data_IF_623455565081
#
_entry.id   IF_623455565081
#
_cell.length_a   1.000
_cell.length_b   1.000
_cell.length_c   1.000
_cell.angle_alpha   90.00
_cell.angle_beta   90.00
_cell.angle_gamma   90.00
#
_symmetry.space_group_name_H-M   'P 1'
#
loop_
_entity.id
_entity.type
_entity.pdbx_description
1 polymer ?
#
# COMPACT_ATOMS: atom_id res chain seq x y z
N UNK A 1 16.38 -18.51 -9.49
CA UNK A 1 17.19 -17.39 -8.95
C UNK A 1 15.58 -17.56 -7.60
N UNK A 2 16.15 -17.56 -6.19
CA UNK A 2 15.49 -17.75 -5.10
C UNK A 2 14.70 -15.70 -5.40
N UNK A 3 13.65 -15.49 -5.39
CA UNK A 3 12.64 -14.14 -4.59
C UNK A 3 12.83 -14.62 -3.39
N UNK A 4 13.92 -13.61 -3.27
CA UNK A 4 13.52 -13.54 -1.80
C UNK A 4 12.13 -12.44 -1.52
N UNK A 5 11.31 -12.88 -0.29
CA UNK A 5 10.13 -12.45 -0.38
C UNK A 5 10.07 -11.09 0.37
N UNK A 6 9.63 -10.14 0.61
CA UNK A 6 9.68 -9.11 1.26
C UNK A 6 9.52 -9.31 2.88
N UNK A 7 9.64 -9.26 3.86
CA UNK A 7 8.78 -9.68 5.50
C UNK A 7 7.86 -8.04 5.60
N UNK A 8 6.84 -8.63 6.47
CA UNK A 8 5.78 -7.65 6.41
C UNK A 8 6.59 -5.79 7.07
N UNK A 9 7.36 -6.12 7.87
CA UNK A 9 7.87 -4.66 8.30
C UNK A 9 8.69 -3.86 7.69
N UNK A 10 9.48 -5.00 6.61
CA UNK A 10 10.02 -4.26 5.25
C UNK A 10 8.85 -3.66 3.72
N UNK A 11 8.20 -4.58 4.49
CA UNK A 11 7.06 -3.71 3.17
C UNK A 11 6.74 -2.70 4.09
N UNK A 12 6.19 -2.66 5.48
CA UNK A 12 5.63 -1.38 6.11
C UNK A 12 6.65 -0.33 5.45
N UNK A 13 8.02 -0.29 5.86
CA UNK A 13 9.06 0.67 5.35
C UNK A 13 8.78 1.33 4.25
N UNK A 14 8.83 0.45 3.78
CA UNK A 14 9.06 0.58 1.64
C UNK A 14 7.55 1.28 1.16
N UNK A 15 6.39 1.29 1.99
CA UNK A 15 5.50 1.50 1.35
C UNK A 15 5.57 3.05 2.16
N UNK A 16 5.53 2.86 3.28
CA UNK A 16 5.47 4.54 3.75
C UNK A 16 6.50 4.97 3.37
N UNK A 17 7.89 4.76 3.05
CA UNK A 17 9.09 5.27 2.45
C UNK A 17 8.08 6.44 0.85
N UNK A 18 7.57 5.35 -0.11
CA UNK A 18 6.95 5.74 -1.41
C UNK A 18 6.22 6.76 -1.21
N UNK A 19 4.95 5.94 -0.51
CA UNK A 19 3.77 7.09 0.18
C UNK A 19 4.40 8.40 0.10
N UNK A 20 4.98 8.77 1.26
CA UNK A 20 5.66 10.14 1.66
C UNK A 20 6.78 10.74 0.44
N UNK A 21 7.47 10.03 -0.33
CA UNK A 21 8.08 10.70 -1.79
C UNK A 21 7.27 11.31 -2.58
N UNK A 22 5.88 10.47 -3.33
CA UNK A 22 4.96 10.97 -3.56
C UNK A 22 3.96 12.40 -2.91
N UNK A 23 4.39 12.54 -1.63
CA UNK A 23 3.54 13.51 -1.07
C UNK A 23 1.97 12.97 -0.29
N UNK A 24 2.08 11.55 -0.67
CA UNK A 24 0.98 11.73 0.29
C UNK A 24 0.82 11.71 1.89
N UNK A 25 0.16 12.48 2.43
CA UNK A 25 -0.42 12.41 3.51
C UNK A 25 -0.88 11.54 4.47
N UNK A 26 -0.72 11.55 6.20
CA UNK A 26 -2.42 10.37 6.65
C UNK A 26 -2.14 9.45 6.66
N UNK A 27 -0.98 8.41 6.14
CA UNK A 27 -0.66 7.46 6.22
C UNK A 27 -0.95 6.74 7.02
N UNK A 28 -1.71 5.32 7.18
CA UNK A 28 -2.00 4.43 8.36
C UNK A 28 -1.78 3.65 7.16
N UNK A 29 -0.94 2.35 8.20
CA UNK A 29 -0.90 0.71 8.02
C UNK A 29 -1.29 0.33 8.79
N UNK A 30 -2.07 -1.44 8.61
CA UNK A 30 -2.75 -1.72 9.39
C UNK A 30 -2.62 -3.17 8.99
N UNK A 31 -2.15 -4.14 9.51
CA UNK A 31 -1.57 -4.99 9.63
C UNK A 31 -3.16 -6.08 9.43
N UNK A 32 -3.61 -6.79 8.99
CA UNK A 32 -4.92 -7.60 9.01
C UNK A 32 -4.36 -9.04 9.77
N UNK A 33 -3.69 -9.96 8.71
CA UNK A 33 -3.20 -10.68 9.18
C UNK A 33 -1.43 -10.76 8.80
N UNK A 34 -0.62 -12.05 8.79
CA UNK A 34 0.75 -12.42 8.51
C UNK A 34 0.69 -12.14 6.32
N UNK A 35 -0.47 -12.56 5.76
CA UNK A 35 -0.06 -12.46 4.59
C UNK A 35 -0.89 -11.15 3.96
N UNK A 36 -1.37 -10.14 5.07
CA UNK A 36 -2.52 -8.85 4.64
C UNK A 36 -2.07 -7.78 5.08
N UNK A 37 -1.31 -6.61 4.55
CA UNK A 37 -1.22 -5.20 4.94
C UNK A 37 -2.17 -4.47 4.46
N UNK A 38 -3.28 -3.69 4.90
CA UNK A 38 -4.21 -2.57 4.42
C UNK A 38 -3.23 -1.04 5.08
N UNK A 39 -3.06 -0.13 3.91
CA UNK A 39 -2.51 0.77 3.39
C UNK A 39 -3.95 1.72 3.58
N UNK A 40 -3.87 2.81 4.64
CA UNK A 40 -4.74 4.25 4.15
C UNK A 40 -4.12 5.23 4.20
N UNK A 41 -4.69 6.32 3.30
CA UNK A 41 -3.58 7.41 3.05
C UNK A 41 -4.34 8.50 2.49
N UNK A 42 -4.33 9.83 2.17
CA UNK A 42 -5.06 11.17 1.64
C UNK A 42 -3.98 11.13 0.24
N UNK A 43 -4.89 11.35 -0.75
CA UNK A 43 -4.28 11.81 -2.10
C UNK A 43 -5.52 12.64 -2.42
N UNK A 44 -4.44 13.90 -3.17
CA UNK A 44 -5.58 14.65 -3.63
C UNK A 44 -5.86 14.58 -5.48
N UNK A 45 -4.68 13.97 -6.21
CA UNK A 45 -5.37 13.12 -7.57
C UNK A 45 -5.33 11.97 -7.15
N UNK A 46 -5.63 11.05 -8.10
CA UNK A 46 -5.81 9.75 -8.47
C UNK A 46 -5.08 9.58 -9.37
N UNK A 47 -4.10 8.75 -8.60
CA UNK A 47 -2.87 8.21 -9.41
C UNK A 47 -3.14 6.54 -9.33
N UNK A 48 -3.41 6.05 -10.66
CA UNK A 48 -3.04 4.46 -10.44
C UNK A 48 -1.48 3.63 -9.67
N UNK A 49 -1.67 3.41 -8.64
CA UNK A 49 -0.42 2.71 -7.56
C UNK A 49 -1.02 1.10 -8.57
N UNK A 50 0.86 0.72 -9.54
CA UNK A 50 0.74 -0.18 -10.19
C UNK A 50 2.10 -0.69 -10.26
N UNK A 51 2.65 -1.69 -9.60
CA UNK A 51 3.70 -2.00 -9.05
C UNK A 51 3.75 -3.44 -8.29
N UNK A 52 5.19 -4.04 -8.68
CA UNK A 52 5.06 -4.97 -8.19
C UNK A 52 6.06 -5.23 -7.33
N UNK A 53 6.10 -5.72 -5.73
CA UNK A 53 6.69 -5.35 -4.74
C UNK A 53 7.10 -7.13 -4.59
N UNK A 54 8.38 -7.30 -4.51
CA UNK A 54 9.03 -8.76 -4.37
C UNK A 54 8.06 -9.90 -3.46
N UNK A 55 7.07 -10.36 -4.02
CA UNK A 55 6.15 -11.54 -3.63
C UNK A 55 4.95 -10.90 -2.60
N UNK A 56 4.55 -10.10 -3.23
CA UNK A 56 2.88 -9.44 -2.63
C UNK A 56 1.91 -8.55 -3.95
N UNK A 57 1.05 -8.83 -4.21
CA UNK A 57 0.58 -8.06 -5.39
C UNK A 57 -0.20 -6.87 -4.54
N UNK A 58 -0.88 -5.98 -5.14
CA UNK A 58 -2.38 -5.24 -4.03
C UNK A 58 -2.88 -4.86 -5.20
N UNK A 59 -3.97 -4.38 -4.76
CA UNK A 59 -5.65 -3.56 -4.94
C UNK A 59 -6.00 -2.70 -4.46
N UNK A 60 -5.92 -1.46 -5.18
CA UNK A 60 -6.10 0.24 -4.88
C UNK A 60 -7.85 0.51 -4.85
N UNK A 61 -8.11 0.50 -3.73
CA UNK A 61 -10.07 1.69 -4.28
C UNK A 61 -9.82 3.02 -3.85
N UNK A 62 -10.78 3.52 -4.28
CA UNK A 62 -10.78 4.89 -3.63
C UNK A 62 -11.97 4.58 -3.24
N UNK A 63 -12.08 5.33 -2.02
CA UNK A 63 -12.70 5.02 -1.09
C UNK A 63 -14.80 6.20 -0.76
N UNK A 64 -14.27 7.43 -1.20
CA UNK A 64 -14.97 8.28 -1.40
C UNK A 64 -15.36 9.29 -2.17
N UNK A 65 -16.18 9.64 -3.25
CA UNK A 65 -16.57 10.93 -3.90
C UNK A 65 -16.77 11.92 -3.41
N UNK A 66 -17.11 11.93 -1.95
CA UNK A 66 -17.73 13.05 -0.96
C UNK A 66 -16.72 13.90 -0.55
N UNK A 67 -15.66 12.98 -0.11
CA UNK A 67 -14.49 13.52 1.07
C UNK A 67 -13.28 13.49 0.04
N UNK A 68 -12.84 14.15 -0.55
CA UNK A 68 -12.02 13.88 -1.96
C UNK A 68 -10.87 13.28 -2.13
N UNK A 69 -10.24 12.53 -0.78
CA UNK A 69 -8.96 12.42 -0.60
C UNK A 69 -8.49 10.96 -0.07
N UNK A 70 -9.24 10.12 -0.06
CA UNK A 70 -9.05 8.66 1.35
C UNK A 70 -8.68 7.24 0.42
N UNK A 71 -7.31 7.14 0.12
CA UNK A 71 -7.11 5.65 -0.95
C UNK A 71 -7.23 4.82 0.41
N UNK A 72 -7.37 3.07 -0.11
CA UNK A 72 -7.26 2.12 -0.01
C UNK A 72 -6.66 1.60 -0.63
N UNK A 73 -5.09 0.67 -0.07
CA UNK A 73 -4.73 -0.14 -1.02
C UNK A 73 -4.50 -1.76 -0.20
N UNK A 74 -4.99 -2.27 -0.48
CA UNK A 74 -4.72 -3.62 0.33
C UNK A 74 -3.45 -4.67 -0.40
N UNK A 75 -2.50 -4.67 -0.29
CA UNK A 75 -1.27 -5.53 -0.09
C UNK A 75 -1.61 -7.07 0.33
N UNK A 76 -1.41 -8.03 -0.28
CA UNK A 76 -1.59 -9.67 -0.32
C UNK A 76 -0.32 -10.20 -0.73
N UNK A 77 0.37 -11.39 0.35
CA UNK A 77 1.16 -11.85 -0.26
C UNK A 77 1.39 -13.45 -1.12
N UNK A 78 2.07 -13.24 -2.30
CA UNK A 78 1.40 -14.23 -2.98
C UNK A 78 2.35 -15.41 -2.27
N UNK A 79 1.23 -16.63 -2.00
CA UNK A 79 1.75 -17.99 -1.52
C UNK A 79 2.20 -18.86 -2.67
#
# INVERSE_FOLDING_TARGET
>A
MEVTIMNQEELKSEIQKKLTEMGFENILLRELDENTLIVLFNAKEITSFKEELSGWIYSGIYLDHSNERQYRIDFRKVI
#
